data_IF_362252630510
#
_entry.id   IF_362252630510
#
_cell.length_a   1.000
_cell.length_b   1.000
_cell.length_c   1.000
_cell.angle_alpha   90.00
_cell.angle_beta   90.00
_cell.angle_gamma   90.00
#
_symmetry.space_group_name_H-M   'P 1'
#
loop_
_entity.id
_entity.type
_entity.pdbx_description
1 polymer ?
#
# COMPACT_ATOMS: atom_id res chain seq x y z
N UNK A 1 18.72 17.17 8.98
CA UNK A 1 17.54 16.00 9.95
C UNK A 1 18.37 15.22 10.41
N UNK A 2 18.00 15.14 12.04
CA UNK A 2 18.23 13.66 12.58
C UNK A 2 17.77 12.36 12.09
N UNK A 3 19.00 11.08 12.18
CA UNK A 3 18.36 9.96 11.66
C UNK A 3 16.62 9.26 12.13
N UNK A 4 16.21 10.28 13.46
CA UNK A 4 15.09 9.50 13.61
C UNK A 4 13.82 10.66 12.76
N UNK A 5 14.32 11.81 12.33
CA UNK A 5 13.48 12.71 11.82
C UNK A 5 13.38 11.74 9.95
N UNK A 6 14.06 11.71 9.83
CA UNK A 6 14.31 10.80 8.37
C UNK A 6 12.87 9.55 8.65
N UNK A 7 13.63 8.75 9.72
CA UNK A 7 12.67 7.38 9.75
C UNK A 7 11.16 7.89 10.03
N UNK A 8 10.99 8.76 10.61
CA UNK A 8 9.49 9.39 11.07
C UNK A 8 9.17 9.89 9.33
N UNK A 9 9.80 10.69 8.74
CA UNK A 9 9.04 10.90 7.51
C UNK A 9 9.02 9.81 6.55
N UNK A 10 9.66 8.89 6.68
CA UNK A 10 9.78 7.90 5.83
C UNK A 10 8.37 7.13 5.86
N UNK A 11 8.25 6.71 7.48
CA UNK A 11 7.27 6.02 7.98
C UNK A 11 6.12 6.42 7.73
N UNK A 12 6.28 7.48 8.00
CA UNK A 12 4.45 8.78 7.28
C UNK A 12 4.42 8.53 5.45
N UNK A 13 5.10 8.91 4.69
CA UNK A 13 4.95 8.38 3.48
C UNK A 13 4.60 7.17 3.09
N UNK A 14 4.95 6.43 3.97
CA UNK A 14 4.62 4.70 3.72
C UNK A 14 3.03 4.56 4.12
N UNK A 15 2.96 5.27 4.89
CA UNK A 15 1.45 5.12 6.11
C UNK A 15 0.32 5.94 5.15
N UNK A 16 0.66 6.96 4.32
CA UNK A 16 -0.23 7.56 3.45
C UNK A 16 -0.36 6.96 1.90
N UNK A 17 0.45 6.09 1.67
CA UNK A 17 0.34 5.52 0.60
C UNK A 17 -0.43 4.27 0.61
N UNK A 18 -0.25 3.54 1.93
CA UNK A 18 -1.00 2.19 2.37
C UNK A 18 -2.55 2.68 2.71
N UNK A 19 -3.01 4.18 3.15
CA UNK A 19 -4.15 4.53 3.03
C UNK A 19 -4.54 4.82 1.69
N UNK A 20 -3.95 5.12 0.87
CA UNK A 20 -4.61 5.18 -0.66
C UNK A 20 -4.69 3.94 -0.70
N UNK A 21 -4.11 2.99 -1.04
CA UNK A 21 -4.41 1.56 -1.36
C UNK A 21 -5.65 0.87 -0.65
N UNK A 22 -5.81 1.00 1.09
CA UNK A 22 -6.49 0.80 1.79
C UNK A 22 -7.91 1.11 0.83
N UNK A 23 -7.67 2.62 0.66
CA UNK A 23 -9.20 3.01 -0.12
C UNK A 23 -9.64 2.77 -1.78
N UNK A 24 -7.96 2.28 -2.09
CA UNK A 24 -8.86 1.89 -3.18
C UNK A 24 -9.48 -0.02 -3.94
N UNK A 25 -8.81 -0.58 -2.64
CA UNK A 25 -9.09 -1.87 -2.56
C UNK A 25 -10.57 -1.93 -1.17
N UNK A 26 -11.07 -1.07 -0.81
CA UNK A 26 -12.79 -0.89 -0.36
C UNK A 26 -13.67 -0.49 -1.76
N UNK A 27 -12.85 0.25 -2.24
CA UNK A 27 -13.96 0.73 -3.62
C UNK A 27 -13.87 -0.79 -4.90
N UNK A 28 -12.86 -1.31 -4.70
CA UNK A 28 -12.76 -2.80 -5.71
C UNK A 28 -13.96 -3.74 -4.74
N UNK A 29 -13.99 -3.70 -3.42
CA UNK A 29 -14.50 -4.64 -2.53
C UNK A 29 -15.89 -4.10 -2.60
N UNK A 30 -16.32 -2.93 -2.90
CA UNK A 30 -17.96 -2.31 -3.20
C UNK A 30 -18.31 -2.78 -4.36
N UNK A 31 -17.63 -3.11 -5.31
CA UNK A 31 -18.03 -3.16 -6.98
C UNK A 31 -17.59 -4.70 -7.28
N UNK A 32 -16.99 -5.51 -6.62
CA UNK A 32 -16.39 -6.64 -6.99
C UNK A 32 -16.93 -7.87 -5.67
N UNK A 33 -17.51 -7.90 -4.46
CA UNK A 33 -17.89 -8.65 -3.37
C UNK A 33 -16.64 -8.41 -2.88
N UNK A 34 -16.73 -9.88 -2.17
CA UNK A 34 -15.57 -10.49 -1.56
C UNK A 34 -14.37 -10.65 -2.07
N UNK A 35 -13.27 -9.75 -1.47
CA UNK A 35 -11.98 -10.02 -1.94
C UNK A 35 -10.83 -9.64 -0.78
N UNK A 36 -9.43 -10.48 -1.15
CA UNK A 36 -8.60 -10.16 -0.16
C UNK A 36 -7.81 -9.43 -1.04
N UNK A 37 -7.40 -8.31 -0.77
CA UNK A 37 -5.77 -7.63 -0.96
C UNK A 37 -4.41 -7.95 -0.21
N UNK A 38 -3.25 -8.05 -0.52
CA UNK A 38 -2.13 -8.04 -0.10
C UNK A 38 -1.16 -7.05 -0.54
N UNK A 39 -0.52 -6.04 0.16
CA UNK A 39 0.41 -5.51 -0.56
C UNK A 39 1.52 -6.29 -0.83
N UNK A 40 2.51 -6.16 -1.80
CA UNK A 40 3.49 -6.54 -2.12
C UNK A 40 4.56 -5.79 -2.18
N UNK A 41 6.01 -5.98 -2.55
CA UNK A 41 6.99 -5.71 -3.20
C UNK A 41 7.16 -4.43 -1.84
N UNK A 42 8.02 -3.39 -2.73
CA UNK A 42 8.91 -2.49 -1.92
C UNK A 42 8.52 -1.80 -0.29
N UNK A 43 6.67 -1.74 -0.94
CA UNK A 43 6.28 -0.98 0.15
C UNK A 43 5.61 -1.73 1.77
N UNK A 44 4.90 -3.27 1.04
CA UNK A 44 4.99 -3.98 1.47
C UNK A 44 6.68 -4.21 3.04
N UNK A 45 7.65 -4.33 2.37
CA UNK A 45 9.04 -4.41 2.80
C UNK A 45 9.69 -2.96 3.73
N UNK A 46 9.26 -2.03 2.87
CA UNK A 46 9.79 -0.85 3.69
C UNK A 46 11.06 -0.22 3.22
N UNK A 47 11.26 -0.28 1.92
CA UNK A 47 12.62 -0.50 1.53
C UNK A 47 12.40 0.33 0.06
N UNK A 48 11.22 0.96 0.11
CA UNK A 48 10.35 2.26 -1.23
C UNK A 48 11.14 2.80 -1.65
N UNK A 49 11.71 3.46 -2.89
CA UNK A 49 12.10 4.66 -2.76
C UNK A 49 10.94 6.00 -4.13
N UNK A 50 11.72 6.58 -4.37
CA UNK A 50 10.64 7.86 -5.31
C UNK A 50 10.07 6.99 -7.21
N UNK A 51 10.59 6.22 -7.42
CA UNK A 51 10.32 5.97 -8.48
C UNK A 51 10.14 4.10 -8.56
N UNK A 52 9.42 3.48 -7.00
CA UNK A 52 8.75 2.49 -6.94
C UNK A 52 7.17 2.38 -6.80
N UNK A 53 7.06 1.46 -7.81
CA UNK A 53 5.21 1.29 -8.05
C UNK A 53 4.94 0.89 -6.88
N UNK A 54 3.37 0.48 -6.35
CA UNK A 54 2.94 0.30 -5.64
C UNK A 54 2.11 -1.13 -6.33
N UNK A 55 2.77 -2.04 -5.21
CA UNK A 55 2.21 -3.58 -5.89
C UNK A 55 0.72 -3.67 -5.11
N UNK A 56 0.26 -4.74 -5.49
CA UNK A 56 -1.50 -5.11 -4.85
C UNK A 56 -1.72 -6.04 -5.37
N UNK A 57 -1.41 -7.16 -4.45
CA UNK A 57 -2.42 -8.56 -5.30
C UNK A 57 -3.80 -8.82 -5.03
N UNK A 58 -4.70 -8.95 -5.82
CA UNK A 58 -6.16 -8.80 -5.32
C UNK A 58 -6.37 -10.20 -5.70
N UNK A 59 -7.15 -11.15 -4.87
CA UNK A 59 -7.62 -12.22 -4.95
C UNK A 59 -8.98 -12.34 -4.58
N UNK A 60 -9.90 -12.79 -5.53
CA UNK A 60 -11.22 -12.37 -5.27
C UNK A 60 -12.14 -14.06 -6.24
N UNK A 61 -13.11 -14.36 -6.29
CA UNK A 61 -14.14 -14.88 -6.72
C UNK A 61 -14.31 -14.16 -8.35
N UNK A 62 -14.49 -13.33 -8.93
CA UNK A 62 -15.19 -12.89 -10.09
C UNK A 62 -13.27 -13.19 -10.89
N UNK A 63 -12.67 -12.64 -10.67
CA UNK A 63 -11.39 -12.57 -11.84
C UNK A 63 -10.08 -13.74 -11.01
#
# INVERSE_FOLDING_TARGET
>A
MSIEEIIRKRTREREEVIEGVKRYVEALRARWGKLTAVLYGSYARGDFNLWSDIDVIIVSERF
#
